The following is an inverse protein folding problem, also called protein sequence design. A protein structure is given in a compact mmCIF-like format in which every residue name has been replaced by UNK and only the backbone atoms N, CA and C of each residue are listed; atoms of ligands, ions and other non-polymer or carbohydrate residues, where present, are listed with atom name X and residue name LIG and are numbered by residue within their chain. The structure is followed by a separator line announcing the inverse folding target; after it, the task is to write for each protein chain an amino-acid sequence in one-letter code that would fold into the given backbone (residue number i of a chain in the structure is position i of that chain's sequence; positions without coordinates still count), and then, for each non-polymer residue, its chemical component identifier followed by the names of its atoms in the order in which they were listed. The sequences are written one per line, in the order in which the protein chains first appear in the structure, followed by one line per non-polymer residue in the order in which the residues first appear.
data_IF_375965132074
#
_entry.id   IF_375965132074
#
_cell.length_a   1.000
_cell.length_b   1.000
_cell.length_c   1.000
_cell.angle_alpha   90.00
_cell.angle_beta   90.00
_cell.angle_gamma   90.00
#
_symmetry.space_group_name_H-M   'P 1'
#
loop_
_entity.id
_entity.type
_entity.pdbx_description
1 polymer ?
#
# COMPACT_ATOMS: atom_id res chain seq x y z
N UNK A 1 -10.25 3.46 17.54
CA UNK A 1 -9.96 2.33 17.00
C UNK A 1 -11.64 2.11 16.30
N UNK A 2 -11.77 1.04 15.32
CA UNK A 2 -12.81 0.56 14.68
C UNK A 2 -13.83 -0.06 15.72
N UNK A 3 -15.13 -0.52 15.58
CA UNK A 3 -15.76 -1.48 16.61
C UNK A 3 -15.10 -2.52 16.44
N UNK A 4 -14.90 -3.69 17.20
CA UNK A 4 -14.58 -5.28 17.27
C UNK A 4 -15.79 -5.62 16.05
N UNK A 5 -15.24 -6.56 15.19
CA UNK A 5 -16.00 -7.28 13.92
C UNK A 5 -16.52 -6.70 12.95
N UNK A 6 -16.00 -5.21 12.66
CA UNK A 6 -16.01 -4.31 11.56
C UNK A 6 -15.90 -5.05 10.22
N UNK A 7 -15.40 -5.83 10.39
CA UNK A 7 -15.19 -6.87 8.80
C UNK A 7 -15.34 -8.20 8.76
N UNK A 8 -16.49 -8.48 10.11
CA UNK A 8 -17.32 -9.89 10.05
C UNK A 8 -17.96 -9.87 8.76
N UNK A 9 -17.76 -11.43 8.32
CA UNK A 9 -18.57 -12.15 6.81
C UNK A 9 -17.54 -11.42 5.41
N UNK A 10 -16.96 -10.04 5.89
CA UNK A 10 -15.42 -9.96 4.76
C UNK A 10 -14.29 -10.28 4.30
N UNK A 11 -14.44 -10.68 3.14
CA UNK A 11 -12.78 -11.10 2.80
C UNK A 11 -12.30 -10.43 1.97
N UNK A 12 -10.46 -10.55 1.88
CA UNK A 12 -10.17 -9.36 1.01
C UNK A 12 -8.83 -10.00 0.85
N UNK A 13 -7.94 -9.46 -0.42
CA UNK A 13 -6.72 -9.85 -0.36
C UNK A 13 -5.86 -8.41 -0.28
N UNK A 14 -4.56 -9.02 0.36
CA UNK A 14 -3.20 -7.77 0.82
C UNK A 14 -2.04 -8.34 -0.03
N UNK A 15 -1.64 -7.89 -1.03
CA UNK A 15 -0.66 -7.79 -1.88
C UNK A 15 0.82 -7.39 -0.49
N UNK A 16 1.70 -8.36 -0.93
CA UNK A 16 2.95 -7.73 0.00
C UNK A 16 2.52 -8.21 1.50
N UNK A 17 1.58 -8.91 1.90
CA UNK A 17 0.87 -8.81 2.68
C UNK A 17 1.76 -9.63 3.96
N UNK A 18 2.97 -10.50 3.27
CA UNK A 18 3.57 -11.01 4.44
C UNK A 18 4.51 -10.47 5.79
N UNK A 19 4.93 -9.21 5.17
CA UNK A 19 6.04 -8.48 5.94
C UNK A 19 5.42 -6.98 6.20
N UNK A 20 6.04 -5.51 6.97
CA UNK A 20 6.04 -4.35 6.92
C UNK A 20 4.43 -3.87 6.80
N UNK A 21 3.94 -2.92 6.52
CA UNK A 21 3.03 -2.07 6.58
C UNK A 21 2.17 -3.80 6.09
N UNK A 22 1.76 -3.89 4.76
CA UNK A 22 1.10 -5.07 4.66
C UNK A 22 0.74 -6.12 5.77
N UNK A 23 1.59 -6.49 6.21
CA UNK A 23 1.39 -7.54 7.47
C UNK A 23 0.35 -6.74 7.87
N UNK A 24 0.87 -5.51 8.77
CA UNK A 24 0.42 -4.93 9.82
C UNK A 24 -1.38 -4.24 9.20
N UNK A 25 -1.60 -3.81 8.48
CA UNK A 25 -2.85 -4.35 7.61
C UNK A 25 -4.07 -5.36 7.77
N UNK A 26 -2.82 -6.58 7.36
CA UNK A 26 -3.53 -7.94 7.00
C UNK A 26 -4.03 -8.19 8.61
N UNK A 27 -2.75 -8.01 9.37
CA UNK A 27 -2.94 -8.51 10.85
C UNK A 27 -4.38 -7.65 11.78
N UNK A 28 -4.68 -6.36 11.38
CA UNK A 28 -5.68 -5.25 11.95
C UNK A 28 -7.40 -5.65 11.23
N UNK A 29 -6.80 -5.81 10.01
CA UNK A 29 -7.98 -6.32 9.40
C UNK A 29 -8.85 -7.97 9.78
N UNK A 30 -7.56 -8.81 9.71
CA UNK A 30 -8.26 -10.31 10.58
C UNK A 30 -8.48 -9.99 11.97
N UNK A 31 -7.91 -9.19 13.00
CA UNK A 31 -8.37 -8.61 14.37
C UNK A 31 -9.71 -7.93 14.33
N UNK A 32 -9.90 -7.41 13.49
CA UNK A 32 -11.64 -6.86 13.00
C UNK A 32 -12.68 -7.77 12.19
N UNK A 33 -12.21 -9.07 12.07
CA UNK A 33 -13.35 -9.96 11.65
C UNK A 33 -13.04 -10.78 10.32
N UNK A 34 -12.31 -10.12 9.71
CA UNK A 34 -11.79 -10.02 8.32
C UNK A 34 -11.11 -11.27 7.66
N UNK A 35 -11.81 -12.36 6.61
CA UNK A 35 -11.26 -13.27 6.36
C UNK A 35 -10.04 -12.53 5.23
N UNK A 36 -8.80 -13.00 5.65
CA UNK A 36 -7.77 -12.46 5.07
C UNK A 36 -6.51 -13.13 4.17
N UNK A 37 -6.48 -13.07 2.92
CA UNK A 37 -6.05 -13.55 2.08
C UNK A 37 -4.48 -13.07 1.73
N UNK A 38 -3.12 -13.51 2.14
CA UNK A 38 -2.26 -13.02 1.98
C UNK A 38 -1.82 -13.46 0.47
N UNK A 39 -0.78 -12.13 -0.18
CA UNK A 39 -0.14 -12.61 -1.91
C UNK A 39 1.18 -12.15 -1.53
N UNK A 40 2.47 -12.85 -1.61
CA UNK A 40 3.63 -12.48 -1.78
C UNK A 40 4.16 -13.80 -2.56
N UNK A 41 5.69 -13.09 -2.50
CA UNK A 41 6.75 -14.46 -3.39
C UNK A 41 7.76 -15.42 -2.65
N UNK A 42 7.81 -14.99 -1.52
CA UNK A 42 8.70 -16.07 -0.51
C UNK A 42 7.21 -16.99 0.68
N UNK A 43 7.11 -18.04 0.21
CA UNK A 43 6.25 -18.80 1.28
C UNK A 43 6.53 -18.85 2.25
N UNK A 44 7.58 -19.04 3.13
CA UNK A 44 7.75 -19.04 4.18
C UNK A 44 7.49 -17.76 5.36
N UNK A 45 7.81 -17.22 4.52
CA UNK A 45 6.97 -15.48 5.01
C UNK A 45 5.18 -15.37 5.23
N UNK A 46 4.79 -15.95 4.09
CA UNK A 46 3.41 -16.15 4.28
C UNK A 46 2.99 -17.14 5.07
N UNK A 47 3.42 -18.30 4.88
CA UNK A 47 2.99 -19.48 5.64
C UNK A 47 3.01 -18.94 7.50
N UNK A 48 4.03 -18.04 7.71
CA UNK A 48 4.42 -17.50 9.05
C UNK A 48 3.22 -16.63 9.51
N UNK A 49 3.16 -15.64 8.53
CA UNK A 49 2.29 -14.65 8.65
C UNK A 49 0.51 -15.17 8.82
N UNK A 50 0.45 -16.21 7.81
CA UNK A 50 -0.75 -16.51 7.42
C UNK A 50 -1.19 -17.28 9.06
N UNK A 51 -0.11 -18.16 9.56
CA UNK A 51 -0.65 -18.73 10.85
C UNK A 51 -1.33 -17.73 11.47
N UNK A 52 -0.09 -16.72 12.13
CA UNK A 52 -0.22 -15.64 13.05
C UNK A 52 -1.58 -15.13 12.95
N UNK A 53 -2.23 -14.78 11.78
CA UNK A 53 -3.64 -14.21 11.77
C UNK A 53 -4.46 -14.66 11.72
N UNK A 54 -4.62 -16.19 11.54
CA UNK A 54 -5.84 -17.79 11.11
C UNK A 54 -5.87 -17.31 9.30
N UNK A 55 -5.13 -16.42 8.86
CA UNK A 55 -5.38 -15.99 7.57
C UNK A 55 -5.13 -17.14 6.29
N UNK A 56 -5.46 -16.71 5.22
CA UNK A 56 -4.86 -18.07 3.80
C UNK A 56 -3.61 -17.17 2.97
N UNK A 57 -3.21 -17.90 2.49
CA UNK A 57 -2.02 -17.40 1.24
C UNK A 57 -2.07 -17.60 -0.07
N UNK A 58 -1.46 -17.20 -0.65
CA UNK A 58 -1.31 -17.37 -2.24
C UNK A 58 0.63 -17.08 -2.43
N UNK A 59 1.07 -17.71 -3.05
CA UNK A 59 2.17 -17.71 -3.72
C UNK A 59 2.38 -16.80 -5.07
N UNK A 60 2.76 -15.75 -4.69
CA UNK A 60 2.49 -14.96 -6.01
C UNK A 60 3.58 -13.52 -6.21
N UNK A 61 3.79 -13.54 -7.36
CA UNK A 61 4.62 -12.77 -8.14
C UNK A 61 3.87 -11.69 -8.97
N UNK A 62 3.32 -10.42 -8.50
CA UNK A 62 2.27 -9.30 -8.96
C UNK A 62 2.72 -9.02 -10.50
N UNK A 63 4.25 -9.06 -10.83
CA UNK A 63 4.41 -9.13 -12.02
C UNK A 63 4.56 -9.84 -13.20
N UNK A 64 3.37 -11.30 -12.76
CA UNK A 64 3.13 -11.71 -13.56
C UNK A 64 1.76 -12.18 -13.84
N UNK A 65 1.33 -11.36 -14.86
CA UNK A 65 -0.31 -10.66 -14.62
C UNK A 65 -1.59 -12.52 -14.78
N UNK A 66 -1.09 -12.86 -15.89
CA UNK A 66 -1.37 -14.26 -15.79
C UNK A 66 -1.83 -15.63 -14.50
N UNK A 67 -0.80 -15.42 -13.55
CA UNK A 67 -0.69 -15.67 -12.11
C UNK A 67 -1.42 -14.91 -11.33
N UNK A 68 -1.66 -13.69 -11.73
CA UNK A 68 -2.53 -12.60 -10.40
C UNK A 68 -4.21 -13.10 -11.20
N UNK A 69 -4.33 -13.18 -12.63
CA UNK A 69 -5.51 -13.69 -12.71
C UNK A 69 -6.08 -15.03 -12.39
N UNK A 70 -5.05 -16.21 -12.49
CA UNK A 70 -5.10 -17.68 -12.18
C UNK A 70 -5.56 -16.98 -10.57
N UNK A 71 -4.95 -16.22 -9.86
CA UNK A 71 -5.07 -16.22 -8.17
C UNK A 71 -6.36 -15.01 -7.99
N UNK A 72 -7.03 -14.65 -8.91
CA UNK A 72 -8.18 -13.83 -8.44
C UNK A 72 -9.07 -15.07 -8.36
N UNK A 73 -9.30 -15.36 -10.08
CA UNK A 73 -10.19 -16.74 -10.43
C UNK A 73 -10.34 -17.78 -9.13
N UNK A 74 -9.39 -18.27 -8.57
CA UNK A 74 -9.41 -19.19 -7.62
C UNK A 74 -10.04 -18.69 -6.32
N UNK A 75 -9.97 -17.55 -5.66
CA UNK A 75 -9.83 -16.77 -4.66
C UNK A 75 -11.53 -16.35 -4.58
N UNK A 76 -12.00 -16.41 -5.93
CA UNK A 76 -13.15 -15.58 -6.01
C UNK A 76 -14.06 -14.00 -5.62
N UNK A 77 -14.61 -13.96 -5.51
CA UNK A 77 -15.18 -12.72 -5.26
C UNK A 77 -14.65 -12.05 -4.23
N UNK A 78 -14.27 -10.84 -3.82
CA UNK A 78 -13.63 -10.08 -1.99
C UNK A 78 -14.40 -8.96 -2.30
N UNK A 79 -14.34 -8.90 -1.09
CA UNK A 79 -14.74 -7.34 -0.48
C UNK A 79 -14.02 -6.04 -0.49
N UNK A 80 -12.64 -6.77 -0.49
CA UNK A 80 -11.53 -5.56 -0.64
C UNK A 80 -10.05 -6.06 -0.49
N UNK A 81 -9.44 -5.33 -1.55
CA UNK A 81 -7.91 -5.44 -1.89
C UNK A 81 -7.15 -4.80 -1.69
N UNK A 82 -5.66 -4.60 -1.10
CA UNK A 82 -4.96 -4.12 -0.89
C UNK A 82 -3.77 -4.17 -1.31
N UNK A 83 -3.68 -3.53 -2.46
CA UNK A 83 -2.47 -3.26 -3.12
C UNK A 83 -1.09 -2.86 -2.47
N UNK A 84 -0.16 -2.96 -1.42
CA UNK A 84 0.39 -3.20 -1.20
C UNK A 84 2.27 -3.76 -1.69
N UNK A 85 2.03 -4.50 -2.49
CA UNK A 85 3.32 -4.73 -2.65
C UNK A 85 3.99 -3.85 -3.66
N UNK A 86 5.29 -3.54 -3.15
CA UNK A 86 6.55 -3.00 -3.75
C UNK A 86 8.04 -3.47 -3.24
N UNK A 87 8.30 -2.57 -3.97
CA UNK A 87 10.04 -2.54 -4.09
C UNK A 87 10.64 -1.37 -4.57
N UNK A 88 12.11 -1.00 -3.78
CA UNK A 88 12.35 0.36 -3.66
C UNK A 88 13.92 0.41 -3.55
N UNK A 89 14.79 0.66 -4.26
CA UNK A 89 16.05 1.02 -3.45
C UNK A 89 16.49 2.35 -3.92
N UNK A 90 17.36 3.35 -3.30
CA UNK A 90 18.37 4.55 -3.52
C UNK A 90 19.19 4.45 -4.60
N UNK A 91 19.22 5.79 -5.28
CA UNK A 91 20.09 5.20 -6.48
C UNK A 91 20.09 6.74 -7.89
N UNK A 92 21.48 7.18 -7.89
CA UNK A 92 21.12 8.73 -8.48
C UNK A 92 20.78 8.00 -9.83
N UNK A 93 19.79 9.38 -10.43
CA UNK A 93 19.09 9.01 -11.36
C UNK A 93 19.98 8.48 -13.21
N UNK A 94 20.91 9.12 -13.22
CA UNK A 94 21.75 9.03 -13.93
C UNK A 94 22.95 7.24 -14.07
N UNK A 95 22.80 6.71 -12.99
CA UNK A 95 23.11 5.46 -12.64
C UNK A 95 22.25 4.28 -12.77
N UNK A 96 20.49 4.95 -12.90
CA UNK A 96 19.66 3.65 -12.79
C UNK A 96 19.85 3.18 -13.91
N UNK A 97 19.74 1.45 -13.92
CA UNK A 97 19.81 0.65 -14.52
C UNK A 97 18.31 0.85 -15.58
N UNK A 98 18.21 0.31 -16.88
CA UNK A 98 16.75 0.10 -17.85
C UNK A 98 16.37 -1.52 -16.67
N UNK A 99 16.66 -2.35 -16.31
CA UNK A 99 16.79 -3.20 -15.33
C UNK A 99 16.04 -3.19 -13.98
N UNK A 100 16.82 -2.21 -13.65
CA UNK A 100 16.11 -1.31 -12.31
C UNK A 100 14.99 -0.70 -11.95
N UNK A 101 14.85 0.19 -13.29
CA UNK A 101 13.75 0.62 -13.54
C UNK A 101 12.48 -0.24 -13.97
N UNK A 102 12.24 -0.68 -14.43
CA UNK A 102 11.88 -2.18 -14.69
C UNK A 102 11.26 -2.79 -13.70
N UNK A 103 12.03 -3.35 -12.85
CA UNK A 103 11.64 -3.86 -12.01
C UNK A 103 11.02 -3.38 -11.15
N UNK A 104 10.85 -2.02 -10.42
CA UNK A 104 10.20 -1.33 -9.75
C UNK A 104 8.98 -0.63 -10.42
N UNK A 105 9.12 -0.38 -11.65
CA UNK A 105 7.65 -0.03 -12.27
C UNK A 105 7.05 -1.14 -12.80
N UNK A 106 7.46 -2.59 -12.69
CA UNK A 106 6.95 -3.92 -12.78
C UNK A 106 6.26 -3.96 -11.71
N UNK A 107 6.58 -4.02 -10.34
CA UNK A 107 6.10 -4.29 -9.20
C UNK A 107 5.14 -3.18 -8.64
N UNK A 108 5.13 -1.96 -8.72
CA UNK A 108 4.49 -0.59 -8.45
C UNK A 108 3.63 -0.64 -9.12
N UNK A 109 3.48 -0.16 -10.23
CA UNK A 109 2.49 0.32 -11.36
C UNK A 109 2.00 -0.87 -12.18
N UNK A 110 2.69 -1.49 -12.63
CA UNK A 110 1.93 -2.66 -13.35
C UNK A 110 1.53 -3.72 -12.47
N UNK A 111 1.97 -4.01 -11.41
CA UNK A 111 1.62 -5.27 -10.09
C UNK A 111 0.29 -4.89 -9.53
N UNK A 112 -0.08 -3.59 -9.22
CA UNK A 112 -0.82 -2.60 -8.66
C UNK A 112 -1.97 -2.61 -9.83
N UNK A 113 -1.71 -2.79 -11.06
CA UNK A 113 -2.90 -2.55 -12.00
C UNK A 113 -3.16 -3.75 -12.71
N UNK A 114 -2.64 -5.18 -12.59
CA UNK A 114 -3.15 -6.17 -13.01
C UNK A 114 -4.01 -7.13 -11.52
N UNK A 115 -3.47 -6.68 -10.23
CA UNK A 115 -4.36 -7.15 -9.56
C UNK A 115 -5.68 -6.03 -8.82
N UNK A 116 -5.80 -4.62 -9.49
CA UNK A 116 -6.65 -4.00 -9.68
C UNK A 116 -7.85 -4.21 -10.48
N UNK A 117 -7.22 -5.00 -11.94
CA UNK A 117 -8.14 -5.24 -13.11
C UNK A 117 -8.43 -6.59 -12.60
N UNK A 118 -7.92 -7.61 -12.09
CA UNK A 118 -8.29 -8.88 -12.00
C UNK A 118 -9.23 -8.93 -10.93
N UNK A 119 -9.58 -8.69 -9.76
CA UNK A 119 -10.47 -8.47 -8.67
C UNK A 119 -11.39 -7.68 -8.83
N UNK A 120 -11.05 -6.37 -9.19
CA UNK A 120 -12.10 -5.30 -9.70
C UNK A 120 -13.09 -6.02 -10.86
N UNK A 121 -12.73 -6.28 -11.57
CA UNK A 121 -13.84 -7.42 -12.89
C UNK A 121 -14.40 -7.93 -12.30
N UNK A 122 -14.17 -8.84 -10.80
CA UNK A 122 -14.71 -9.98 -10.30
C UNK A 122 -15.67 -9.27 -9.16
N UNK A 123 -15.26 -7.99 -8.77
CA UNK A 123 -16.14 -6.88 -8.08
C UNK A 123 -17.33 -6.95 -8.34
N UNK A 124 -16.88 -6.10 -10.15
CA UNK A 124 -17.95 -5.31 -10.85
C UNK A 124 -18.77 -6.61 -11.39
N UNK A 125 -18.46 -7.95 -11.56
CA UNK A 125 -18.97 -9.28 -11.88
C UNK A 125 -20.20 -9.84 -11.11
N UNK A 126 -19.65 -9.51 -9.49
CA UNK A 126 -20.72 -10.05 -8.53
C UNK A 126 -21.69 -9.16 -8.32
N UNK A 127 -21.76 -7.62 -8.95
CA UNK A 127 -22.83 -7.42 -8.37
C UNK A 127 -22.84 -6.47 -7.11
N UNK A 128 -21.95 -7.05 -6.00
CA UNK A 128 -21.71 -6.37 -4.52
C UNK A 128 -20.51 -5.70 -4.65
N UNK A 129 -19.98 -4.90 -5.50
CA UNK A 129 -19.04 -4.15 -5.30
C UNK A 129 -17.83 -4.41 -4.36
N UNK A 130 -17.06 -3.28 -3.61
CA UNK A 130 -16.37 -3.39 -2.64
C UNK A 130 -15.02 -2.35 -2.93
N UNK A 131 -13.99 -2.44 -2.04
CA UNK A 131 -13.18 -1.68 -1.76
C UNK A 131 -11.62 -1.65 -2.51
N UNK A 132 -11.20 -0.96 -2.41
CA UNK A 132 -9.38 -1.13 -2.92
C UNK A 132 -8.80 0.38 -3.15
N UNK A 133 -7.46 -0.25 -1.98
CA UNK A 133 -6.73 0.60 -1.26
C UNK A 133 -5.35 0.71 -1.67
N UNK A 134 -4.94 1.65 -2.29
CA UNK A 134 -3.66 1.34 -2.78
C UNK A 134 -2.72 2.01 -2.05
N UNK A 135 -1.48 1.19 -1.83
CA UNK A 135 -0.26 2.22 -0.33
C UNK A 135 0.35 2.58 -1.47
N UNK A 136 0.53 4.23 -1.62
CA UNK A 136 1.20 4.73 -2.24
C UNK A 136 2.54 5.95 -1.58
N UNK A 137 3.21 6.81 -1.23
CA UNK A 137 4.22 7.85 -0.49
C UNK A 137 3.56 9.16 -1.06
N UNK A 138 4.47 9.69 -0.23
CA UNK A 138 3.94 11.25 -0.33
C UNK A 138 4.79 11.89 -1.78
N UNK A 139 6.06 11.26 -2.00
CA UNK A 139 6.84 11.86 -2.99
C UNK A 139 6.45 11.36 -4.69
N UNK A 140 4.81 10.47 -4.29
CA UNK A 140 4.06 10.60 -5.66
C UNK A 140 3.87 11.54 -6.24
N UNK A 141 3.35 13.04 -5.86
CA UNK A 141 3.19 14.04 -6.34
C UNK A 141 4.60 15.59 -5.80
N UNK A 142 5.57 15.26 -5.24
CA UNK A 142 6.48 15.72 -4.64
C UNK A 142 7.96 15.27 -5.78
N UNK A 143 7.68 14.29 -6.41
CA UNK A 143 8.95 13.56 -6.54
C UNK A 143 9.95 13.46 -4.90
N UNK A 144 11.23 12.28 -5.20
CA UNK A 144 12.03 12.78 -4.36
C UNK A 144 13.79 12.49 -5.04
N UNK A 145 14.56 12.79 -4.56
CA UNK A 145 15.63 12.68 -5.18
C UNK A 145 16.17 11.00 -5.12
N UNK A 146 17.00 10.12 -5.91
CA UNK A 146 17.01 9.25 -5.43
C UNK A 146 16.64 7.81 -6.04
N UNK A 147 15.06 8.36 -5.68
CA UNK A 147 13.71 7.30 -6.41
C UNK A 147 13.52 7.44 -7.33
N UNK A 148 13.64 7.51 -8.86
CA UNK A 148 12.61 8.45 -10.05
C UNK A 148 11.61 6.76 -10.06
N UNK A 149 12.37 6.38 -10.19
CA UNK A 149 11.35 4.79 -11.11
C UNK A 149 10.31 4.66 -9.78
N UNK A 150 10.64 4.76 -8.63
CA UNK A 150 9.45 4.52 -7.54
C UNK A 150 8.74 5.81 -7.09
N UNK A 151 9.12 7.27 -7.41
CA UNK A 151 7.95 8.15 -7.42
C UNK A 151 7.29 7.91 -8.98
N UNK A 152 7.81 7.79 -9.87
CA UNK A 152 7.09 7.72 -11.34
C UNK A 152 5.78 6.45 -11.33
N UNK A 153 6.29 5.26 -11.15
CA UNK A 153 5.22 4.22 -10.43
C UNK A 153 4.01 4.86 -9.45
N UNK A 154 4.65 5.61 -8.04
CA UNK A 154 3.48 6.22 -6.91
C UNK A 154 2.83 7.05 -8.06
N UNK A 155 3.29 7.75 -8.66
CA UNK A 155 2.56 8.66 -9.42
C UNK A 155 1.94 8.21 -10.59
N UNK A 156 1.86 7.35 -11.06
CA UNK A 156 1.03 6.63 -12.01
C UNK A 156 -0.15 5.83 -11.09
N UNK A 157 -0.05 5.32 -10.05
CA UNK A 157 -0.61 4.54 -8.87
C UNK A 157 -1.81 5.64 -8.50
N UNK A 158 -1.00 6.96 -8.31
CA UNK A 158 -2.06 7.95 -7.90
C UNK A 158 -3.22 8.73 -8.99
N UNK A 159 -2.76 8.61 -9.93
CA UNK A 159 -3.17 8.41 -11.56
C UNK A 159 -4.56 7.96 -11.56
N UNK A 160 -4.39 6.49 -11.49
CA UNK A 160 -5.01 5.29 -11.78
C UNK A 160 -6.32 4.98 -10.39
N UNK A 161 -6.00 5.56 -9.41
CA UNK A 161 -6.67 5.73 -7.86
C UNK A 161 -7.51 6.24 -8.38
N UNK A 162 -7.71 8.03 -9.05
CA UNK A 162 -8.65 8.76 -9.38
C UNK A 162 -9.29 7.91 -10.18
N UNK A 163 -8.73 7.68 -11.13
CA UNK A 163 -9.23 7.39 -12.69
C UNK A 163 -10.67 6.27 -12.48
N UNK A 164 -9.72 5.29 -11.63
CA UNK A 164 -10.75 3.90 -11.52
C UNK A 164 -12.16 4.59 -10.58
N UNK A 165 -11.75 5.50 -9.41
CA UNK A 165 -12.74 5.78 -8.22
C UNK A 165 -13.71 6.59 -8.84
N UNK A 166 -13.59 6.77 -10.29
CA UNK A 166 -14.63 7.99 -11.20
C UNK A 166 -15.43 6.54 -12.21
N UNK A 167 -14.58 5.60 -12.42
CA UNK A 167 -14.74 5.12 -13.48
C UNK A 167 -16.11 4.34 -12.77
N UNK A 168 -15.63 3.31 -11.48
CA UNK A 168 -15.83 2.38 -10.87
C UNK A 168 -17.43 2.47 -10.02
N UNK A 169 -17.47 4.01 -9.44
CA UNK A 169 -18.69 4.45 -8.23
C UNK A 169 -20.26 3.85 -8.72
N UNK A 170 -20.39 3.63 -9.98
CA UNK A 170 -21.32 3.00 -10.13
C UNK A 170 -21.92 1.61 -10.05
N UNK A 171 -20.32 0.60 -10.01
CA UNK A 171 -20.36 -0.75 -9.57
C UNK A 171 -20.32 -0.57 -8.26
N UNK A 172 -20.78 0.60 -7.50
CA UNK A 172 -20.29 0.36 -5.88
C UNK A 172 -19.05 -0.24 -5.46
N UNK A 173 -17.91 0.27 -6.26
CA UNK A 173 -16.48 -0.02 -6.01
C UNK A 173 -15.84 1.30 -5.36
N UNK A 174 -15.68 1.66 -4.19
CA UNK A 174 -14.59 2.96 -4.17
C UNK A 174 -12.85 2.19 -4.20
N UNK A 175 -11.96 3.09 -4.71
CA UNK A 175 -11.02 3.15 -4.83
C UNK A 175 -10.26 4.31 -3.76
N UNK A 176 -9.80 4.52 -3.24
CA UNK A 176 -8.62 5.49 -2.60
C UNK A 176 -7.10 4.65 -2.13
N UNK A 177 -6.51 5.58 -2.04
CA UNK A 177 -4.90 5.43 -1.12
C UNK A 177 -4.82 6.18 -0.14
N UNK A 178 -3.25 5.24 0.19
CA UNK A 178 -2.65 5.74 1.42
C UNK A 178 -1.54 6.01 0.95
N UNK A 179 -1.08 7.49 1.68
CA UNK A 179 0.59 8.02 1.54
C UNK A 179 1.14 7.40 3.23
N UNK A 180 1.59 6.86 3.42
CA UNK A 180 2.74 6.44 4.57
C UNK A 180 4.01 7.20 4.14
N UNK A 181 4.18 8.19 5.76
CA UNK A 181 5.65 8.69 5.45
C UNK A 181 6.26 7.46 6.06
N UNK A 182 7.61 8.05 6.52
CA UNK A 182 8.72 6.71 7.22
C UNK A 182 8.60 5.66 7.89
N UNK A 183 8.21 4.42 8.11
CA UNK A 183 7.63 3.54 8.65
C UNK A 183 8.85 2.75 9.43
N UNK A 184 9.60 1.92 10.37
CA UNK A 184 10.23 1.09 10.18
C UNK A 184 9.62 -0.15 10.32
N UNK A 185 10.36 -1.15 8.87
CA UNK A 185 9.96 -2.15 9.01
C UNK A 185 11.29 -3.44 8.34
N UNK A 186 11.31 -4.24 8.72
CA UNK A 186 12.37 -5.19 7.89
C UNK A 186 13.06 -5.31 6.83
N UNK A 187 11.86 -4.95 5.66
CA UNK A 187 12.26 -5.36 4.50
C UNK A 187 12.78 -3.27 4.06
N UNK A 188 12.16 -2.61 4.23
CA UNK A 188 12.38 -1.03 3.93
C UNK A 188 13.80 -0.19 5.02
N UNK A 189 14.10 -0.51 5.96
CA UNK A 189 15.14 -0.15 7.18
C UNK A 189 15.92 -0.50 6.54
N UNK A 190 16.55 -1.53 6.19
CA UNK A 190 18.08 -2.28 5.45
C UNK A 190 18.54 -1.57 4.63
N UNK A 191 17.09 -1.12 3.49
CA UNK A 191 17.64 -0.13 2.14
C UNK A 191 17.16 1.35 2.46
N UNK A 192 16.67 1.52 3.11
CA UNK A 192 16.46 4.00 3.03
C UNK A 192 16.87 3.81 4.28
N UNK A 193 17.29 3.27 5.10
CA UNK A 193 17.57 3.70 6.58
C UNK A 193 19.04 3.04 6.87
N UNK A 194 19.94 2.64 6.27
CA UNK A 194 21.09 2.37 6.93
C UNK A 194 22.23 2.26 7.63
N UNK A 195 21.78 3.32 8.00
CA UNK A 195 22.61 4.19 9.26
C UNK A 195 21.55 4.54 10.17
N UNK A 196 22.18 4.84 11.20
CA UNK A 196 21.19 6.02 12.74
C UNK A 196 21.20 7.64 12.00
N UNK A 197 22.56 7.58 11.81
CA UNK A 197 22.17 8.91 11.10
C UNK A 197 21.74 9.59 9.32
N UNK A 198 21.34 8.79 8.78
CA UNK A 198 20.31 9.04 7.86
C UNK A 198 19.00 8.54 8.79
N UNK A 199 18.90 7.77 9.71
CA UNK A 199 17.91 8.15 9.95
C UNK A 199 17.73 9.11 10.72
N UNK A 200 18.22 9.91 11.80
CA UNK A 200 17.80 11.09 12.56
C UNK A 200 17.82 12.20 11.28
N UNK A 201 18.76 12.07 10.32
CA UNK A 201 18.49 13.38 9.16
C UNK A 201 17.00 12.90 8.70
N UNK A 202 16.20 11.53 8.37
CA UNK A 202 15.06 11.92 8.13
C UNK A 202 13.95 12.18 8.85
N UNK A 203 14.63 11.84 10.64
CA UNK A 203 13.68 11.85 11.37
C UNK A 203 13.65 13.70 11.89
N UNK A 204 14.24 14.21 11.15
CA UNK A 204 14.40 15.78 11.58
C UNK A 204 13.22 16.65 11.07
N UNK A 205 13.59 16.07 9.30
CA UNK A 205 12.52 16.30 8.49
C UNK A 205 10.96 16.15 8.55
N UNK A 206 10.67 15.32 9.35
CA UNK A 206 9.02 15.14 9.96
C UNK A 206 8.61 16.27 11.27
N UNK A 207 7.88 16.66 10.94
CA UNK A 207 7.21 17.44 12.16
C UNK A 207 7.22 16.71 13.89
N UNK A 208 6.39 15.82 13.26
CA UNK A 208 6.50 15.08 14.59
C UNK A 208 7.30 14.66 15.21
N UNK A 209 8.36 14.04 14.81
CA UNK A 209 10.24 13.70 15.03
C UNK A 209 10.30 12.59 15.25
N UNK A 210 9.13 11.60 14.82
CA UNK A 210 9.18 10.48 14.37
C UNK A 210 8.80 9.70 13.91
N UNK A 211 9.19 8.44 13.91
CA UNK A 211 8.38 7.30 12.35
C UNK A 211 7.26 6.92 12.96
N UNK A 212 6.06 6.97 11.70
CA UNK A 212 4.91 6.37 12.59
C UNK A 212 4.87 4.65 13.13
N UNK A 213 4.29 4.21 13.49
CA UNK A 213 3.94 2.88 13.33
C UNK A 213 3.59 1.74 12.45
N UNK A 214 3.38 0.85 12.45
CA UNK A 214 2.80 -0.05 11.56
C UNK A 214 1.09 -0.29 12.26
N UNK A 215 1.06 0.32 13.43
CA UNK A 215 -0.56 0.13 13.66
C UNK A 215 -1.08 1.47 12.93
N UNK A 216 -0.65 2.46 13.63
CA UNK A 216 -0.99 4.10 12.57
C UNK A 216 -1.39 3.86 11.41
N UNK A 217 -0.49 3.24 10.82
CA UNK A 217 -1.05 3.30 9.28
C UNK A 217 -1.91 1.90 8.92
N UNK A 218 -1.99 0.84 9.47
CA UNK A 218 -3.13 0.05 9.84
C UNK A 218 -4.55 0.64 10.14
N UNK A 219 -4.47 1.35 11.05
CA UNK A 219 -5.89 1.80 11.46
C UNK A 219 -6.34 2.76 10.22
N UNK A 220 -5.34 3.28 9.93
CA UNK A 220 -5.78 4.35 8.67
C UNK A 220 -6.63 3.50 7.79
N UNK A 221 -5.79 2.30 7.40
CA UNK A 221 -6.20 1.38 6.18
C UNK A 221 -7.76 1.28 6.43
N UNK A 222 -7.75 0.01 7.61
CA UNK A 222 -8.76 -0.06 8.00
C UNK A 222 -9.81 0.81 8.11
N UNK A 223 -9.80 1.77 8.17
CA UNK A 223 -11.09 3.09 8.22
C UNK A 223 -11.10 3.25 6.87
N UNK A 224 -10.60 3.56 5.98
CA UNK A 224 -10.93 3.75 4.44
C UNK A 224 -11.25 2.50 3.47
N UNK A 225 -10.94 1.24 4.28
CA UNK A 225 -11.50 -0.22 3.67
C UNK A 225 -12.94 -0.57 4.14
N UNK A 226 -13.17 -0.03 5.47
CA UNK A 226 -14.38 0.23 6.00
C UNK A 226 -15.55 1.04 5.90
N UNK A 227 -17.06 0.43 6.15
CA UNK A 227 -18.41 0.98 5.69
C UNK A 227 -18.48 2.56 6.47
N UNK A 228 -17.79 2.79 7.45
CA UNK A 228 -17.40 3.99 8.01
C UNK A 228 -16.74 4.76 7.03
N UNK A 229 -16.09 4.69 6.01
CA UNK A 229 -15.72 5.83 5.13
C UNK A 229 -16.18 5.95 4.10
N UNK A 230 -17.51 5.22 3.71
CA UNK A 230 -18.56 4.83 2.50
C UNK A 230 -18.34 6.41 1.80
N UNK A 231 -18.55 7.29 1.84
CA UNK A 231 -18.45 8.69 1.09
C UNK A 231 -16.87 9.27 0.71
N UNK A 232 -16.07 8.18 0.63
CA UNK A 232 -14.56 8.28 0.59
C UNK A 232 -14.35 7.67 -0.64
N UNK A 233 -13.77 8.63 -1.79
CA UNK A 233 -13.65 7.81 -3.27
C UNK A 233 -12.06 8.59 -3.91
N UNK A 234 -11.58 8.13 -4.57
CA UNK A 234 -10.31 9.24 -5.16
C UNK A 234 -9.56 9.54 -4.43
N UNK A 235 -9.76 9.51 -2.89
CA UNK A 235 -8.80 10.46 -2.07
C UNK A 235 -7.49 9.43 -1.61
N UNK A 236 -6.33 10.42 -1.70
CA UNK A 236 -5.32 10.05 -0.73
C UNK A 236 -5.02 10.26 0.71
N UNK A 237 -5.27 9.26 1.23
CA UNK A 237 -4.96 9.73 2.94
C UNK A 237 -3.68 9.50 3.29
N UNK A 238 -3.11 10.94 3.72
CA UNK A 238 -1.39 10.67 3.85
C UNK A 238 -1.24 10.30 5.26
N UNK A 239 -0.43 10.32 5.83
CA UNK A 239 0.13 9.48 6.88
C UNK A 239 1.40 9.49 6.97
N UNK A 240 2.04 10.78 7.21
CA UNK A 240 3.46 11.28 7.46
C UNK A 240 4.24 11.97 8.11
N UNK A 241 3.35 12.42 9.73
CA UNK A 241 3.40 13.20 10.66
C UNK A 241 3.55 14.76 10.22
N UNK A 242 3.15 14.91 9.10
CA UNK A 242 3.25 16.41 8.32
C UNK A 242 4.87 16.56 7.82
N UNK A 243 5.14 15.30 7.19
CA UNK A 243 6.50 15.20 6.41
C UNK A 243 6.90 16.44 5.08
N UNK A 244 5.46 16.05 4.20
CA UNK A 244 5.14 16.40 3.22
C UNK A 244 4.99 17.89 2.86
N UNK A 245 4.27 18.37 4.16
CA UNK A 245 4.70 20.01 4.27
C UNK A 245 5.31 20.83 4.82
N UNK A 246 6.63 20.11 5.05
CA UNK A 246 7.53 20.44 6.52
C UNK A 246 8.45 21.19 5.08
N UNK A 247 8.57 21.17 3.43
CA UNK A 247 9.17 22.19 3.00
C UNK A 247 8.79 23.78 2.68
N UNK A 248 7.41 24.20 3.32
CA UNK A 248 7.24 25.36 3.15
C UNK A 248 7.29 26.00 4.98
N UNK A 249 8.24 25.42 5.74
CA UNK A 249 8.52 25.58 7.58
C UNK A 249 9.52 26.42 6.63
N UNK A 250 9.33 28.26 6.16
CA UNK A 250 10.20 29.39 6.72
C UNK A 250 10.48 29.37 8.08
N UNK A 251 9.72 29.35 8.62
CA UNK A 251 10.03 30.09 10.08
C UNK A 251 10.99 29.06 11.00
N UNK A 252 11.04 28.04 11.17
CA UNK A 252 12.27 27.46 11.58
C UNK A 252 13.17 27.55 10.75
N UNK A 253 13.63 27.54 9.46
CA UNK A 253 14.71 27.43 9.00
C UNK A 253 15.49 29.45 8.98
N UNK A 254 14.52 29.98 9.65
CA UNK A 254 15.08 31.58 10.09
C UNK A 254 15.44 31.19 11.31
N UNK A 255 15.59 30.72 12.07
CA UNK A 255 15.80 30.78 13.25
C UNK A 255 17.50 29.42 13.36
N UNK A 256 17.82 28.94 12.61
CA UNK A 256 18.92 28.51 12.79
C UNK A 256 20.08 28.97 12.13
#
# INVERSE_FOLDING_TARGET
MLPEKTFAGKAGIVTGGATGIGFGIARELSRLGARVILASRKEDNLRKAAAEIGGEYHVLDVRDADAVEAMAAKVGPVDFLVNNAAGNFVVQSEQLSVNGWNSVVGIVLNGTFYCTSAVGKRMIESGRGGVILNVIANYAWTGAPGVVHSASAKAGVLAMTRTLAVEWARRKIRVNAIAPGPVHTEGASARLFPDEKIEEGIRRTIPLRRFATLEEIANAAAYLLSDYAGYVNGEVFVIDGGQWLSGADYWERARR
#
